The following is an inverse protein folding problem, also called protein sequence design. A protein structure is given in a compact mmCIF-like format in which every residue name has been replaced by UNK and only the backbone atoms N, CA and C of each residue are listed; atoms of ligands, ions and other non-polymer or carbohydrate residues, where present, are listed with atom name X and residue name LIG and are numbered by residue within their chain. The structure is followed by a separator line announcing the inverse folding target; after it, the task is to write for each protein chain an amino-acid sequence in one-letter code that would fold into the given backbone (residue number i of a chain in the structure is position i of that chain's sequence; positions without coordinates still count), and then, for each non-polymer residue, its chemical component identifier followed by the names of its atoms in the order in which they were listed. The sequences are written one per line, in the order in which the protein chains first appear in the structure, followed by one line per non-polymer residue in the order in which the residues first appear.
data_IF_866380557325
#
_entry.id   IF_866380557325
#
_cell.length_a   1.000
_cell.length_b   1.000
_cell.length_c   1.000
_cell.angle_alpha   90.00
_cell.angle_beta   90.00
_cell.angle_gamma   90.00
#
_symmetry.space_group_name_H-M   'P 1'
#
loop_
_entity.id
_entity.type
_entity.pdbx_description
1 polymer ?
#
# COMPACT_ATOMS: atom_id res chain seq x y z
N UNK A 1 -13.53 -15.26 14.77
CA UNK A 1 -12.62 -16.39 14.91
C UNK A 1 -11.65 -16.05 14.32
N UNK A 2 -11.43 -15.81 13.10
CA UNK A 2 -10.14 -15.45 12.15
C UNK A 2 -8.69 -14.23 12.96
N UNK A 3 -9.61 -13.21 13.35
CA UNK A 3 -8.95 -12.27 13.53
C UNK A 3 -7.68 -12.38 15.11
N UNK A 4 -8.76 -12.93 15.81
CA UNK A 4 -8.21 -13.52 17.21
C UNK A 4 -6.96 -14.34 16.62
N UNK A 5 -6.55 -15.30 15.80
CA UNK A 5 -6.11 -16.51 15.90
C UNK A 5 -4.87 -15.70 14.77
N UNK A 6 -5.08 -14.34 13.93
CA UNK A 6 -4.15 -13.90 13.21
C UNK A 6 -3.63 -13.58 14.08
N UNK A 7 -3.63 -12.26 14.80
CA UNK A 7 -3.38 -11.79 16.30
C UNK A 7 -2.52 -12.91 17.20
N UNK A 8 -2.90 -14.14 17.63
CA UNK A 8 -2.07 -15.08 18.08
C UNK A 8 -1.19 -15.32 17.20
N UNK A 9 -1.07 -15.37 16.28
CA UNK A 9 0.20 -16.01 15.19
C UNK A 9 1.36 -15.10 15.46
N UNK A 10 0.67 -13.67 15.45
CA UNK A 10 1.69 -12.50 14.78
C UNK A 10 2.08 -12.39 16.57
N UNK A 11 1.84 -12.43 17.33
CA UNK A 11 2.30 -12.23 18.89
C UNK A 11 3.67 -13.32 18.99
N UNK A 12 2.89 -14.95 18.87
CA UNK A 12 3.73 -15.79 18.85
C UNK A 12 5.11 -15.51 18.30
N UNK A 13 4.98 -14.89 16.63
CA UNK A 13 6.48 -14.77 15.98
C UNK A 13 7.12 -13.64 16.35
N UNK A 14 6.14 -12.65 17.10
CA UNK A 14 7.18 -11.54 17.54
C UNK A 14 7.84 -11.49 19.03
N UNK A 15 7.48 -12.61 19.93
CA UNK A 15 7.92 -12.98 20.96
C UNK A 15 9.57 -13.70 20.69
N UNK A 16 10.04 -14.32 19.18
CA UNK A 16 11.04 -14.80 19.13
C UNK A 16 11.79 -14.24 17.74
N UNK A 17 11.19 -13.40 16.80
CA UNK A 17 11.81 -12.12 16.26
C UNK A 17 11.43 -11.15 15.82
N UNK A 18 12.04 -10.31 15.19
CA UNK A 18 11.29 -9.07 15.01
C UNK A 18 10.53 -9.19 14.00
N UNK A 19 9.25 -8.42 13.94
CA UNK A 19 8.26 -8.28 12.67
C UNK A 19 9.32 -7.70 11.64
N UNK A 20 8.88 -8.95 10.19
CA UNK A 20 9.42 -7.84 9.08
C UNK A 20 8.77 -6.64 8.63
N UNK A 21 8.36 -5.38 8.35
CA UNK A 21 7.35 -4.32 7.46
C UNK A 21 8.08 -4.07 6.08
N UNK A 22 7.39 -4.32 5.23
CA UNK A 22 7.84 -3.72 4.31
C UNK A 22 7.57 -2.19 4.22
N UNK A 23 8.45 -1.75 3.75
CA UNK A 23 8.22 -0.34 3.93
C UNK A 23 7.92 0.44 2.29
N UNK A 24 6.52 1.12 2.07
CA UNK A 24 5.82 1.07 1.28
C UNK A 24 5.50 -0.38 0.02
N UNK A 25 5.33 -0.92 0.88
CA UNK A 25 5.81 -2.50 0.38
C UNK A 25 7.41 -3.03 -0.20
N UNK A 26 7.33 -3.87 -1.18
CA UNK A 26 8.52 -4.03 -1.76
C UNK A 26 9.68 -2.87 -2.20
N UNK A 27 9.30 -1.78 -2.07
CA UNK A 27 9.94 -0.45 -2.79
C UNK A 27 11.25 -1.04 -3.16
N UNK A 28 12.12 -1.29 -2.84
CA UNK A 28 13.62 -1.58 -3.54
C UNK A 28 13.15 -2.73 -4.59
N UNK A 29 12.34 -3.13 -4.84
CA UNK A 29 11.79 -4.41 -6.05
C UNK A 29 10.78 -4.23 -7.13
N UNK A 30 9.72 -3.05 -6.37
CA UNK A 30 8.60 -2.95 -7.46
C UNK A 30 8.31 -1.33 -7.20
N UNK A 31 7.70 -0.96 -8.04
CA UNK A 31 7.17 0.52 -7.59
C UNK A 31 6.40 1.13 -5.88
N UNK A 32 6.93 1.86 -5.66
CA UNK A 32 6.38 1.53 -3.71
C UNK A 32 4.94 1.98 -3.98
N UNK A 33 4.02 1.75 -2.95
CA UNK A 33 2.64 2.34 -2.75
C UNK A 33 1.97 1.54 -3.55
N UNK A 34 2.47 0.30 -4.62
CA UNK A 34 1.28 -0.10 -5.50
C UNK A 34 0.80 -1.29 -5.07
N UNK A 35 -0.14 -1.94 -5.29
CA UNK A 35 -0.42 -3.70 -5.24
C UNK A 35 0.26 -4.54 -5.34
N UNK A 36 1.32 -4.31 -6.53
CA UNK A 36 2.22 -5.06 -7.24
C UNK A 36 2.99 -4.94 -5.93
N UNK A 37 3.86 -4.53 -5.14
CA UNK A 37 4.59 -3.96 -4.36
C UNK A 37 4.56 -4.53 -3.28
N UNK A 38 3.20 -4.56 -2.56
CA UNK A 38 2.46 -5.24 -1.54
C UNK A 38 2.29 -6.78 -1.78
N UNK A 39 1.74 -7.10 -3.27
CA UNK A 39 1.71 -8.54 -3.03
C UNK A 39 3.39 -9.08 -3.38
N UNK A 40 4.23 -8.44 -3.98
CA UNK A 40 5.49 -9.08 -3.98
C UNK A 40 6.05 -9.01 -1.92
N UNK A 41 5.75 -8.32 -1.76
CA UNK A 41 6.33 -8.28 0.14
C UNK A 41 5.55 -9.17 0.71
N UNK A 42 4.27 -9.45 0.13
CA UNK A 42 4.21 -10.57 0.85
C UNK A 42 4.21 -12.40 0.21
N UNK A 43 5.12 -12.04 -1.37
CA UNK A 43 5.41 -13.38 -1.73
C UNK A 43 6.82 -13.33 -0.61
N UNK A 44 7.70 -12.24 -0.86
CA UNK A 44 9.18 -12.34 -0.01
C UNK A 44 8.75 -12.58 2.10
N UNK A 45 7.38 -12.53 1.95
CA UNK A 45 7.14 -13.34 3.40
C UNK A 45 7.40 -12.49 4.61
N UNK A 46 6.96 -10.92 4.27
CA UNK A 46 6.70 -10.05 5.19
C UNK A 46 5.62 -9.96 5.91
N UNK A 47 5.46 -9.83 7.27
CA UNK A 47 3.98 -10.03 7.76
C UNK A 47 3.29 -8.64 7.24
N UNK A 48 3.68 -7.69 7.71
CA UNK A 48 3.00 -6.08 7.75
C UNK A 48 3.83 -5.25 6.30
N UNK A 49 2.82 -4.69 5.88
CA UNK A 49 3.56 -3.12 4.96
C UNK A 49 3.26 -2.05 5.90
N UNK A 50 4.32 -1.13 5.33
CA UNK A 50 4.07 0.48 5.66
C UNK A 50 3.37 1.03 4.77
N UNK A 51 2.64 1.77 4.88
CA UNK A 51 1.64 2.44 3.96
C UNK A 51 1.39 3.77 4.00
N UNK A 52 1.34 4.81 2.80
CA UNK A 52 1.19 6.04 2.72
C UNK A 52 0.14 6.81 2.30
N UNK A 53 -0.83 7.35 3.09
CA UNK A 53 -2.28 8.02 2.72
C UNK A 53 -2.39 9.23 2.39
N UNK A 54 -3.20 9.47 1.49
CA UNK A 54 -3.34 10.96 0.36
C UNK A 54 -4.60 11.03 1.08
N UNK A 55 -5.34 11.86 0.69
CA UNK A 55 -6.98 12.42 0.40
C UNK A 55 -7.13 13.13 -0.67
N UNK A 56 -7.55 12.73 -1.48
CA UNK A 56 -8.21 13.58 -3.11
C UNK A 56 -8.81 14.77 -2.59
N UNK A 57 -9.32 15.21 -3.34
CA UNK A 57 -10.23 16.75 -3.55
C UNK A 57 -11.80 15.71 -3.46
N UNK A 58 -12.32 15.06 -3.44
CA UNK A 58 -13.14 14.38 -3.09
C UNK A 58 -13.74 13.47 -1.88
N UNK A 59 -12.47 13.46 -1.31
CA UNK A 59 -12.53 12.85 -0.19
C UNK A 59 -12.07 10.84 0.40
N UNK A 60 -11.69 10.67 -0.68
CA UNK A 60 -11.49 9.16 -1.31
C UNK A 60 -9.81 8.85 -0.61
N UNK A 61 -9.76 8.13 0.08
CA UNK A 61 -8.53 7.65 0.25
C UNK A 61 -7.84 7.11 -0.68
N UNK A 62 -6.23 7.24 -0.73
CA UNK A 62 -5.50 6.61 -1.75
C UNK A 62 -4.12 6.38 -1.26
N UNK A 63 -3.26 5.63 -1.75
CA UNK A 63 -2.06 5.30 -1.18
C UNK A 63 -1.08 5.56 -1.90
N UNK A 64 -0.17 7.01 -1.50
CA UNK A 64 0.95 7.22 -2.55
C UNK A 64 1.55 8.27 -1.06
N UNK A 65 3.56 8.19 -1.67
CA UNK A 65 4.10 8.97 -0.21
C UNK A 65 3.97 10.39 -0.18
N UNK A 66 4.06 10.64 -2.00
CA UNK A 66 4.35 12.29 -1.96
C UNK A 66 2.99 12.85 -2.33
N UNK A 67 2.25 14.12 -2.20
CA UNK A 67 1.60 14.95 -2.45
C UNK A 67 1.20 14.46 -3.48
N UNK A 68 2.17 14.81 -4.75
CA UNK A 68 2.07 15.00 -6.31
C UNK A 68 2.86 13.70 -6.93
N UNK A 69 2.35 13.44 -8.03
CA UNK A 69 2.35 12.38 -9.04
C UNK A 69 4.05 12.51 -9.40
N UNK A 70 4.36 13.99 -9.69
CA UNK A 70 5.87 13.49 -10.29
C UNK A 70 6.86 12.89 -10.34
N UNK A 71 6.69 12.39 -9.11
CA UNK A 71 7.84 11.07 -8.62
C UNK A 71 7.53 9.67 -9.30
N UNK A 72 6.50 9.22 -9.17
CA UNK A 72 5.88 8.01 -9.41
C UNK A 72 5.14 8.01 -11.22
N UNK A 73 5.01 8.95 -11.00
CA UNK A 73 4.16 8.83 -12.71
C UNK A 73 4.63 9.94 -14.03
N UNK A 74 5.71 10.47 -13.48
CA UNK A 74 6.19 11.85 -13.96
C UNK A 74 4.90 13.01 -14.58
N UNK A 75 3.75 13.06 -13.97
CA UNK A 75 2.85 13.91 -14.41
C UNK A 75 2.27 15.00 -12.84
N UNK A 76 2.53 16.32 -13.45
CA UNK A 76 2.53 17.61 -12.50
C UNK A 76 1.36 17.57 -11.94
N UNK A 77 0.22 16.43 -10.90
CA UNK A 77 -0.61 16.83 -10.54
C UNK A 77 -0.39 16.51 -8.91
N UNK A 78 -0.92 17.85 -8.24
CA UNK A 78 -1.43 17.33 -6.54
C UNK A 78 -2.55 16.87 -6.28
N UNK A 79 -2.26 15.42 -5.36
CA UNK A 79 -3.25 14.24 -5.13
C UNK A 79 -4.97 14.99 -4.57
N UNK A 80 -4.61 16.16 -3.94
CA UNK A 80 -5.74 16.73 -3.44
C UNK A 80 -6.43 17.76 -4.32
N UNK A 81 -6.03 18.44 -5.22
CA UNK A 81 -6.33 19.08 -6.88
C UNK A 81 -7.61 18.75 -7.04
N UNK A 82 -7.47 17.01 -7.06
CA UNK A 82 -8.55 16.00 -8.48
C UNK A 82 -8.96 15.51 -7.61
N UNK A 83 -10.59 14.69 -8.13
CA UNK A 83 -11.08 13.97 -7.54
C UNK A 83 -10.15 12.31 -7.53
N UNK A 84 -10.91 11.34 -7.48
CA UNK A 84 -10.52 10.22 -7.53
C UNK A 84 -10.70 9.38 -8.88
N UNK A 85 -11.62 9.92 -9.73
CA UNK A 85 -11.77 9.85 -11.23
C UNK A 85 -10.54 10.33 -11.92
N UNK A 86 -10.29 11.36 -11.75
CA UNK A 86 -9.59 11.69 -12.44
C UNK A 86 -8.34 11.42 -12.29
N UNK A 87 -7.58 11.05 -10.84
CA UNK A 87 -6.58 10.69 -10.34
C UNK A 87 -6.58 9.32 -10.85
N UNK A 88 -6.98 8.48 -11.17
CA UNK A 88 -7.20 7.13 -11.32
C UNK A 88 -7.16 7.26 -12.70
N UNK A 89 -7.40 7.64 -13.58
CA UNK A 89 -7.06 8.00 -15.30
C UNK A 89 -5.06 8.52 -15.48
N UNK A 90 -4.52 9.03 -14.93
CA UNK A 90 -3.51 8.66 -14.61
C UNK A 90 -2.74 7.20 -14.76
N UNK A 91 -1.53 7.43 -14.80
CA UNK A 91 -0.86 5.73 -15.37
C UNK A 91 0.57 6.19 -14.49
N UNK A 92 0.98 5.15 -13.53
CA UNK A 92 2.37 5.57 -12.71
C UNK A 92 3.11 4.26 -13.52
N UNK A 93 4.79 4.77 -13.41
CA UNK A 93 5.75 4.21 -14.09
C UNK A 93 5.49 2.56 -14.45
N UNK A 94 4.92 2.04 -13.60
CA UNK A 94 4.32 0.44 -13.66
C UNK A 94 2.83 0.04 -14.58
N UNK A 95 2.61 1.42 -15.01
CA UNK A 95 1.13 1.31 -15.59
C UNK A 95 -0.34 0.44 -14.74
N UNK A 96 0.10 0.62 -13.72
CA UNK A 96 -1.25 0.81 -12.92
C UNK A 96 -1.82 2.04 -12.48
N UNK A 97 -2.58 2.38 -12.29
CA UNK A 97 -3.30 3.53 -11.14
C UNK A 97 -2.82 3.65 -9.72
N UNK A 98 -3.21 4.63 -9.51
CA UNK A 98 -2.77 4.91 -8.31
C UNK A 98 -3.74 3.95 -7.18
N UNK A 99 -3.65 3.21 -6.16
CA UNK A 99 -4.71 2.28 -5.58
C UNK A 99 -5.51 3.34 -4.42
N UNK A 100 -6.69 2.73 -3.95
CA UNK A 100 -7.36 3.07 -2.85
C UNK A 100 -6.51 2.35 -1.80
N UNK A 101 -7.00 2.64 -0.51
CA UNK A 101 -6.77 2.61 0.92
C UNK A 101 -7.63 1.07 1.14
N UNK A 102 -8.78 1.24 0.31
CA UNK A 102 -9.67 -0.01 0.34
C UNK A 102 -9.01 -1.08 -0.67
N UNK A 103 -8.06 -1.07 -1.83
CA UNK A 103 -7.93 -2.15 -2.53
C UNK A 103 -6.84 -2.85 -1.73
N UNK A 104 -6.25 -1.75 -1.20
CA UNK A 104 -4.85 -2.44 -0.18
C UNK A 104 -4.98 -2.95 0.39
N UNK A 105 -6.52 -2.83 1.31
CA UNK A 105 -6.98 -3.52 2.78
C UNK A 105 -7.45 -4.73 1.91
N UNK A 106 -8.42 -4.80 0.75
CA UNK A 106 -8.54 -6.07 0.31
C UNK A 106 -7.43 -7.22 0.12
N UNK A 107 -6.44 -6.97 -0.41
CA UNK A 107 -5.28 -7.45 -1.04
C UNK A 107 -4.33 -8.09 0.58
N UNK A 108 -4.25 -7.02 1.35
CA UNK A 108 -3.89 -7.26 2.74
C UNK A 108 -5.10 -8.25 3.66
N UNK A 109 -6.16 -8.84 3.22
CA UNK A 109 -7.14 -9.56 3.87
C UNK A 109 -6.52 -11.18 3.10
N UNK A 110 -6.60 -10.77 2.00
CA UNK A 110 -5.89 -11.57 1.13
C UNK A 110 -5.04 -12.61 1.00
N UNK A 111 -3.54 -11.81 1.48
CA UNK A 111 -2.50 -11.95 1.82
C UNK A 111 -2.19 -12.67 3.28
N UNK A 112 -3.12 -12.38 4.01
CA UNK A 112 -2.68 -12.66 5.61
C UNK A 112 -1.61 -11.52 5.78
N UNK A 113 -1.44 -10.71 5.45
CA UNK A 113 -0.39 -9.16 5.87
C UNK A 113 -0.84 -8.34 6.54
N UNK A 114 -0.61 -7.30 7.39
CA UNK A 114 -0.97 -6.67 8.45
C UNK A 114 -0.46 -4.91 7.65
N UNK A 115 -0.76 -3.44 8.55
CA UNK A 115 -0.85 -2.67 8.03
C UNK A 115 -0.21 -1.86 9.48
N UNK A 116 1.14 -0.90 9.22
CA UNK A 116 2.09 -0.37 9.99
C UNK A 116 1.58 1.14 9.42
#
# INVERSE_FOLDING_TARGET
MLRQQRLEKLVKRSQHKPLCIAHRGASGHKLENTLEAFEYAAALGAEMWEIDVRLTADGVCVVSHDDNLMHTAGVNVTISDVSFEVLSSYRLFNNQSVPTFEQVLDLAIETGSGFM
#
